data_IF_795320513390
#
_entry.id   IF_795320513390
#
_cell.length_a   1.000
_cell.length_b   1.000
_cell.length_c   1.000
_cell.angle_alpha   90.00
_cell.angle_beta   90.00
_cell.angle_gamma   90.00
#
_symmetry.space_group_name_H-M   'P 1'
#
loop_
_entity.id
_entity.type
_entity.pdbx_description
1 polymer ?
#
# COMPACT_ATOMS: atom_id res chain seq x y z
N UNK A 1 -3.00 -16.02 -0.04
CA UNK A 1 -3.38 -14.60 0.05
C UNK A 1 -1.31 -13.89 0.40
N UNK A 2 -1.39 -12.89 -0.27
CA UNK A 2 0.34 -12.37 -0.10
C UNK A 2 1.09 -12.10 1.12
N UNK A 3 1.90 -12.62 2.07
CA UNK A 3 2.20 -11.74 2.89
C UNK A 3 3.45 -10.66 2.83
N UNK A 4 3.47 -9.29 3.60
CA UNK A 4 4.18 -8.57 3.04
C UNK A 4 5.06 -8.12 4.37
N UNK A 5 4.43 -8.95 5.18
CA UNK A 5 5.14 -8.20 6.59
C UNK A 5 6.45 -8.26 6.36
N UNK A 6 7.52 -6.92 6.99
CA UNK A 6 8.55 -6.66 6.88
C UNK A 6 8.87 -5.96 5.56
N UNK A 7 8.07 -5.30 4.70
CA UNK A 7 8.29 -4.75 3.36
C UNK A 7 7.65 -3.53 3.64
N UNK A 8 8.40 -2.75 2.48
CA UNK A 8 7.76 -1.08 2.49
C UNK A 8 6.92 -1.11 1.24
N UNK A 9 6.09 -0.96 1.18
CA UNK A 9 6.08 -0.23 0.18
C UNK A 9 5.52 1.44 -0.02
N UNK A 10 6.32 2.05 -1.46
CA UNK A 10 6.26 3.38 -1.90
C UNK A 10 5.04 3.41 -2.81
N UNK A 11 3.61 3.98 -2.45
CA UNK A 11 3.03 4.09 -3.40
C UNK A 11 3.07 5.28 -4.22
N UNK A 12 2.87 5.59 -5.82
CA UNK A 12 2.82 7.04 -5.72
C UNK A 12 0.88 7.28 -6.18
N UNK A 13 0.22 8.58 -5.96
CA UNK A 13 -1.31 8.75 -6.50
C UNK A 13 -1.99 8.26 -5.40
N UNK A 14 -1.72 7.45 -4.13
CA UNK A 14 -2.67 7.03 -3.38
C UNK A 14 -3.08 8.12 -2.57
N UNK A 15 -3.40 8.94 -2.73
CA UNK A 15 -4.60 9.86 -2.10
C UNK A 15 -6.24 9.59 -2.43
N UNK A 16 -6.38 8.98 -3.58
CA UNK A 16 -7.60 8.60 -3.82
C UNK A 16 -7.65 7.00 -4.68
N UNK A 17 -8.78 7.11 -5.67
CA UNK A 17 -9.52 5.97 -6.49
C UNK A 17 -8.43 4.73 -5.89
N UNK A 18 -8.06 4.07 -6.97
CA UNK A 18 -7.67 3.03 -7.33
C UNK A 18 -6.01 3.03 -6.39
N UNK A 19 -5.21 4.13 -6.42
CA UNK A 19 -4.27 4.15 -5.14
C UNK A 19 -4.16 3.76 -4.18
N UNK A 20 -5.74 4.58 -3.53
CA UNK A 20 -5.85 4.19 -2.15
C UNK A 20 -6.13 3.05 -2.17
N UNK A 21 -7.10 2.48 -2.89
CA UNK A 21 -7.48 0.77 -2.77
C UNK A 21 -6.42 0.35 -3.27
N UNK A 22 -5.74 0.24 -3.58
CA UNK A 22 -3.79 -0.48 -3.66
C UNK A 22 -3.33 -0.33 -2.51
N UNK A 23 -3.03 1.00 -1.65
CA UNK A 23 -2.79 0.99 -0.74
C UNK A 23 -3.23 0.35 0.76
N UNK A 24 -4.54 0.28 0.56
CA UNK A 24 -4.82 -0.50 1.39
C UNK A 24 -5.23 -1.41 1.99
N UNK A 25 -5.05 -2.70 0.52
CA UNK A 25 -4.56 -4.51 -0.13
C UNK A 25 -3.50 -4.30 0.10
N UNK A 26 -2.43 -3.68 0.30
CA UNK A 26 -1.00 -3.71 0.43
C UNK A 26 -0.79 -3.51 2.14
N UNK A 27 -1.29 -2.72 3.07
CA UNK A 27 -1.47 -2.94 4.28
C UNK A 27 -2.25 -3.78 4.87
N UNK A 28 -3.28 -4.43 4.10
CA UNK A 28 -3.79 -5.28 4.80
C UNK A 28 -2.60 -6.95 4.73
N UNK A 29 -1.95 -6.85 3.43
CA UNK A 29 -1.14 -7.79 3.35
C UNK A 29 0.36 -8.00 4.08
N UNK A 30 0.13 -6.88 4.91
CA UNK A 30 1.44 -6.84 5.85
C UNK A 30 2.28 -5.53 5.64
N UNK A 31 2.07 -5.19 4.42
CA UNK A 31 3.31 -3.88 4.19
C UNK A 31 3.35 -2.51 5.28
N UNK A 32 4.53 -2.26 5.63
CA UNK A 32 4.30 -0.93 5.72
C UNK A 32 4.27 0.31 4.22
N UNK A 33 2.80 1.08 4.52
CA UNK A 33 2.92 1.97 2.97
C UNK A 33 3.21 3.12 3.26
N UNK A 34 4.14 3.66 2.54
CA UNK A 34 4.33 5.19 2.60
C UNK A 34 3.77 5.99 1.18
N UNK A 35 3.08 6.59 1.23
CA UNK A 35 1.76 7.10 0.39
C UNK A 35 2.67 8.93 -0.10
N UNK A 36 3.05 8.83 -1.36
CA UNK A 36 3.23 9.99 -2.21
C UNK A 36 1.77 10.54 -3.58
N UNK A 37 1.20 11.98 -3.34
CA UNK A 37 0.68 12.14 -4.66
C UNK A 37 1.50 13.31 -5.74
#
# INVERSE_FOLDING_TARGET
MIDLKGKVALVTGGSRGLGRADCLALARAGADVVVTD
#
